data_IF_087119695024
#
_entry.id   IF_087119695024
#
_cell.length_a   1.000
_cell.length_b   1.000
_cell.length_c   1.000
_cell.angle_alpha   90.00
_cell.angle_beta   90.00
_cell.angle_gamma   90.00
#
_symmetry.space_group_name_H-M   'P 1'
#
loop_
_entity.id
_entity.type
_entity.pdbx_description
1 polymer ?
#
# COMPACT_ATOMS: atom_id res chain seq x y z
N UNK A 1 1.31 31.62 -3.78
CA UNK A 1 0.30 30.66 -3.72
C UNK A 1 1.18 29.57 -3.79
N UNK A 2 0.61 28.70 -3.36
CA UNK A 2 1.40 27.21 -3.17
C UNK A 2 1.18 26.00 -4.35
N UNK A 3 1.35 25.53 -5.25
CA UNK A 3 1.15 24.56 -6.19
C UNK A 3 0.93 23.44 -5.02
N UNK A 4 -0.53 22.97 -5.70
CA UNK A 4 -1.21 21.64 -4.90
C UNK A 4 -0.62 20.19 -5.91
N UNK A 5 -0.83 19.84 -4.77
CA UNK A 5 -0.44 18.46 -5.78
C UNK A 5 -1.27 17.52 -6.28
N UNK A 6 -1.78 17.77 -7.76
CA UNK A 6 -2.38 17.03 -8.69
C UNK A 6 -2.54 15.52 -8.23
N UNK A 7 -1.25 15.38 -8.13
CA UNK A 7 -0.83 13.90 -8.91
C UNK A 7 -0.44 13.11 -8.07
N UNK A 8 -0.55 12.41 -7.58
CA UNK A 8 0.72 11.30 -6.53
C UNK A 8 1.87 10.49 -7.22
N UNK A 9 2.98 10.43 -7.02
CA UNK A 9 4.24 10.27 -7.63
C UNK A 9 3.89 8.24 -7.22
N UNK A 10 5.25 7.71 -7.98
CA UNK A 10 4.73 6.35 -7.69
C UNK A 10 5.03 5.94 -6.17
N UNK A 11 6.36 6.36 -5.39
CA UNK A 11 6.08 6.31 -3.86
C UNK A 11 5.35 6.74 -3.51
N UNK A 12 4.76 7.81 -3.43
CA UNK A 12 3.27 8.22 -2.83
C UNK A 12 2.12 7.45 -3.14
N UNK A 13 1.85 6.57 -4.28
CA UNK A 13 1.41 5.68 -4.51
C UNK A 13 1.36 4.27 -3.46
N UNK A 14 2.34 4.01 -3.59
CA UNK A 14 2.96 2.74 -2.73
C UNK A 14 2.90 3.01 -1.38
N UNK A 15 3.34 3.99 -0.74
CA UNK A 15 3.33 3.92 0.41
C UNK A 15 1.71 4.02 1.11
N UNK A 16 0.87 4.75 0.15
CA UNK A 16 -0.06 4.40 1.03
C UNK A 16 -1.04 3.25 0.48
N UNK A 17 -0.58 2.82 -0.37
CA UNK A 17 -1.24 0.61 -0.06
C UNK A 17 -0.60 0.06 0.71
N UNK A 18 0.97 0.86 1.33
CA UNK A 18 1.46 -0.27 1.85
C UNK A 18 0.62 -0.18 3.48
N UNK A 19 0.62 1.21 4.22
CA UNK A 19 0.21 1.84 4.80
C UNK A 19 -1.58 1.38 5.20
N UNK A 20 -2.63 1.12 4.02
CA UNK A 20 -3.66 0.89 4.23
C UNK A 20 -3.67 -0.63 3.92
N UNK A 21 -3.07 -1.50 4.35
CA UNK A 21 -3.04 -2.32 3.63
C UNK A 21 -2.19 -3.77 5.31
N UNK A 22 -1.94 -2.70 6.14
CA UNK A 22 -1.02 -2.77 6.86
C UNK A 22 -1.95 -4.11 7.90
N UNK A 23 -3.38 -3.74 8.29
CA UNK A 23 -4.13 -4.66 9.19
C UNK A 23 -4.66 -5.84 8.30
N UNK A 24 -4.51 -5.96 6.96
CA UNK A 24 -4.80 -7.28 5.98
C UNK A 24 -6.14 -6.32 5.43
N UNK A 25 -6.09 -6.22 4.14
CA UNK A 25 -7.02 -5.83 3.55
C UNK A 25 -7.61 -6.72 2.18
N UNK A 26 -9.12 -6.97 2.05
CA UNK A 26 -9.19 -7.69 0.40
C UNK A 26 -8.63 -6.78 -0.41
N UNK A 27 -8.59 -6.87 -2.00
CA UNK A 27 -8.37 -5.71 -3.05
C UNK A 27 -9.03 -4.44 -3.34
N UNK A 28 -10.33 -5.46 -3.05
CA UNK A 28 -11.24 -3.97 -3.57
C UNK A 28 -10.91 -2.95 -2.46
N UNK A 29 -10.96 -3.35 -1.17
CA UNK A 29 -11.17 -2.50 0.34
C UNK A 29 -9.78 -1.47 0.15
N UNK A 30 -8.68 -2.04 -0.32
CA UNK A 30 -7.73 -1.28 -0.54
C UNK A 30 -7.40 -0.43 -2.03
N UNK A 31 -8.52 -1.15 -2.70
CA UNK A 31 -8.19 -0.16 -3.90
C UNK A 31 -9.40 1.18 -3.63
N UNK A 32 -10.05 0.94 -2.75
CA UNK A 32 -11.06 1.87 -2.24
C UNK A 32 -10.91 2.76 -1.54
N UNK A 33 -9.44 2.24 -0.48
CA UNK A 33 -9.05 3.13 0.55
C UNK A 33 -7.87 3.78 -0.02
N UNK A 34 -7.43 3.18 -0.70
CA UNK A 34 -6.23 4.15 -1.78
C UNK A 34 -6.26 5.33 -2.74
N UNK A 35 -7.59 4.97 -3.24
CA UNK A 35 -8.54 5.43 -4.50
C UNK A 35 -7.40 5.56 -5.59
N UNK A 36 -7.27 4.39 -5.64
CA UNK A 36 -6.62 3.57 -7.31
C UNK A 36 -7.67 3.22 -8.26
N UNK A 37 -7.20 3.82 -9.38
CA UNK A 37 -8.09 2.72 -10.50
C UNK A 37 -7.61 1.52 -10.43
N UNK A 38 -8.48 0.55 -11.27
CA UNK A 38 -8.21 -0.82 -11.62
C UNK A 38 -7.11 -1.06 -11.98
N UNK A 39 -6.32 -0.11 -12.85
CA UNK A 39 -5.27 -0.26 -13.56
C UNK A 39 -3.78 -0.08 -12.60
N UNK A 40 -4.10 1.06 -11.71
CA UNK A 40 -3.43 1.25 -10.65
C UNK A 40 -3.32 -0.30 -9.56
N UNK A 41 -4.04 -0.72 -9.48
CA UNK A 41 -3.91 -1.72 -8.54
C UNK A 41 -3.63 -2.87 -9.72
N UNK A 42 -3.60 -3.03 -10.63
CA UNK A 42 -3.19 -4.45 -11.48
C UNK A 42 -1.80 -3.90 -11.42
N UNK A 43 -0.95 -2.58 -11.51
CA UNK A 43 0.19 -2.25 -11.79
C UNK A 43 0.79 -2.72 -10.91
N UNK A 44 0.21 -2.39 -9.27
CA UNK A 44 1.29 -1.74 -8.36
C UNK A 44 1.09 -3.20 -7.30
N UNK A 45 0.12 -3.28 -7.31
CA UNK A 45 0.08 -5.15 -6.24
C UNK A 45 1.13 -5.93 -6.41
N UNK A 46 0.93 -6.50 -8.08
CA UNK A 46 1.91 -7.37 -8.26
C UNK A 46 3.71 -7.03 -8.19
N UNK A 47 3.60 -5.47 -8.42
CA UNK A 47 5.33 -5.47 -7.90
C UNK A 47 5.51 -4.68 -6.54
N UNK A 48 4.44 -4.61 -5.50
CA UNK A 48 5.01 -5.12 -4.18
C UNK A 48 4.83 -6.42 -3.84
N UNK A 49 4.00 -7.43 -4.24
CA UNK A 49 3.97 -8.57 -3.61
C UNK A 49 5.72 -9.06 -4.13
N UNK A 50 6.09 -8.57 -5.21
CA UNK A 50 7.33 -8.91 -5.88
C UNK A 50 8.78 -8.87 -5.32
N UNK A 51 8.22 -7.15 -4.44
CA UNK A 51 9.15 -6.88 -3.90
C UNK A 51 9.20 -7.16 -2.65
N UNK A 52 8.38 -7.90 -1.93
CA UNK A 52 8.20 -8.41 -1.08
C UNK A 52 7.61 -7.89 0.32
N UNK A 53 6.85 -6.28 -0.21
CA UNK A 53 6.69 -5.57 0.69
C UNK A 53 5.21 -5.63 1.04
N UNK A 54 4.57 -6.78 0.38
CA UNK A 54 3.48 -7.21 0.61
C UNK A 54 2.91 -8.63 0.08
N UNK A 55 2.27 -9.64 1.20
CA UNK A 55 1.99 -10.82 0.67
C UNK A 55 0.29 -10.90 0.49
N UNK A 56 0.36 -11.63 0.70
CA UNK A 56 -1.10 -12.42 0.35
C UNK A 56 -1.22 -13.29 1.12
N UNK A 57 -2.57 -13.11 2.03
CA UNK A 57 -2.74 -14.12 3.22
C UNK A 57 -4.04 -14.85 2.97
N UNK A 58 -4.09 -16.14 3.09
CA UNK A 58 -5.53 -16.64 3.25
C UNK A 58 -5.95 -16.82 4.71
N UNK A 59 -7.25 -15.73 4.65
CA UNK A 59 -8.02 -15.39 6.56
C UNK A 59 -9.33 -16.65 5.93
N UNK A 60 -9.21 -17.73 7.05
CA UNK A 60 -10.50 -18.03 7.52
C UNK A 60 -11.45 -17.86 8.51
N UNK A 61 -12.43 -17.59 7.96
CA UNK A 61 -13.50 -17.39 9.25
C UNK A 61 -14.88 -17.80 8.62
N UNK A 62 -15.43 -17.84 10.00
CA UNK A 62 -17.04 -19.27 9.35
C UNK A 62 -16.67 -20.02 8.42
N UNK A 63 -15.53 -20.60 8.43
CA UNK A 63 -15.46 -21.73 6.97
C UNK A 63 -15.56 -21.71 5.82
N UNK A 64 -14.94 -20.07 5.79
CA UNK A 64 -14.95 -19.11 4.00
C UNK A 64 -13.47 -19.05 4.60
N UNK A 65 -13.02 -19.12 2.82
CA UNK A 65 -11.43 -18.72 3.13
C UNK A 65 -11.78 -16.74 2.05
N UNK A 66 -10.71 -16.50 2.71
CA UNK A 66 -10.42 -14.66 2.15
C UNK A 66 -9.32 -14.49 1.83
N UNK A 67 -9.13 -13.85 0.79
CA UNK A 67 -7.34 -13.88 0.86
C UNK A 67 -7.60 -11.86 1.04
N UNK A 68 -6.11 -11.92 1.65
CA UNK A 68 -6.22 -10.32 2.10
C UNK A 68 -5.08 -9.98 1.44
N UNK A 69 -4.53 -9.00 1.51
CA UNK A 69 -3.25 -8.41 1.08
C UNK A 69 -2.77 -7.66 2.41
N UNK A 70 -1.75 -8.15 3.25
CA UNK A 70 -1.08 -7.52 3.98
C UNK A 70 0.24 -6.87 4.24
N UNK A 71 0.73 -5.69 4.41
CA UNK A 71 1.96 -5.25 4.50
C UNK A 71 3.36 -6.18 5.01
N UNK A 72 4.04 -6.26 4.72
CA UNK A 72 4.84 -7.25 5.39
C UNK A 72 6.13 -6.20 6.37
N UNK A 73 6.81 -7.25 7.30
CA UNK A 73 8.18 -6.84 7.95
C UNK A 73 8.77 -5.66 7.10
N UNK A 74 8.98 -6.01 5.86
CA UNK A 74 9.71 -5.42 4.93
C UNK A 74 9.40 -4.26 4.40
N UNK A 75 7.72 -4.43 4.38
CA UNK A 75 6.89 -3.07 3.90
C UNK A 75 7.10 -1.78 5.54
N UNK A 76 6.27 -2.13 6.01
CA UNK A 76 6.50 -1.25 7.46
C UNK A 76 8.17 -1.00 7.42
N UNK A 77 8.86 -1.50 7.34
CA UNK A 77 10.59 -0.58 7.15
C UNK A 77 10.52 -0.14 6.03
N UNK A 78 9.72 -0.02 5.18
CA UNK A 78 9.91 0.88 3.75
C UNK A 78 9.42 1.90 4.29
N UNK A 79 7.95 1.78 4.60
CA UNK A 79 7.24 3.10 5.29
C UNK A 79 7.84 4.10 5.89
N UNK A 80 8.50 3.44 7.10
CA UNK A 80 9.44 4.10 7.86
C UNK A 80 10.36 4.85 7.12
N UNK A 81 10.91 4.54 6.96
CA UNK A 81 12.17 5.34 5.80
C UNK A 81 11.88 6.01 4.95
N UNK A 82 10.93 5.84 4.42
CA UNK A 82 9.93 7.02 3.51
C UNK A 82 9.60 8.22 4.69
N UNK A 83 9.20 7.65 5.69
CA UNK A 83 8.68 8.93 6.77
C UNK A 83 9.88 9.41 6.98
N UNK A 84 10.63 9.11 7.39
CA UNK A 84 12.71 9.75 8.00
C UNK A 84 12.56 10.69 7.07
N UNK A 85 12.77 10.09 5.49
CA UNK A 85 13.27 11.10 4.43
C UNK A 85 12.23 12.04 4.03
N UNK A 86 10.80 12.24 4.70
CA UNK A 86 9.81 13.24 4.27
C UNK A 86 10.43 13.97 5.51
N UNK A 87 10.78 14.02 6.87
CA UNK A 87 11.05 14.42 7.86
C UNK A 87 11.81 15.01 7.43
N UNK A 88 13.22 14.30 6.79
CA UNK A 88 14.45 15.55 6.36
C UNK A 88 14.33 16.51 5.65
N UNK A 89 12.98 16.35 4.92
CA UNK A 89 12.97 17.74 3.75
C UNK A 89 12.04 18.69 4.51
N UNK A 90 11.88 18.68 5.54
CA UNK A 90 10.51 19.49 6.40
C UNK A 90 11.60 20.59 6.52
N UNK A 91 10.92 22.12 6.83
CA UNK A 91 11.58 23.15 6.83
C UNK A 91 11.06 23.06 8.28
#
# INVERSE_FOLDING_TARGET
MSAIRVRRDRHDIAAEILEIARVGLIRTHVMYKAKLSFGQLREYVPMLLEKGLLENLTVVKHRQFTHVLKTTEKGQKFLESLKSLELLWLP
#
